data_IF_687036701203
#
_entry.id   IF_687036701203
#
_cell.length_a   1.000
_cell.length_b   1.000
_cell.length_c   1.000
_cell.angle_alpha   90.00
_cell.angle_beta   90.00
_cell.angle_gamma   90.00
#
_symmetry.space_group_name_H-M   'P 1'
#
loop_
_entity.id
_entity.type
_entity.pdbx_description
1 polymer ?
#
# COMPACT_ATOMS: atom_id res chain seq x y z
N UNK A 1 7.64 -6.37 -16.21
CA UNK A 1 7.62 -7.01 -15.03
C UNK A 1 6.76 -7.92 -15.02
N UNK A 2 6.78 -8.94 -14.29
CA UNK A 2 5.53 -10.22 -14.28
C UNK A 2 5.44 -10.43 -12.69
N UNK A 3 4.14 -9.98 -12.63
CA UNK A 3 3.33 -9.67 -11.56
C UNK A 3 1.91 -10.80 -11.47
N UNK A 4 2.12 -11.62 -10.85
CA UNK A 4 0.49 -12.46 -11.20
C UNK A 4 -0.28 -11.94 -10.18
N UNK A 5 0.03 -11.16 -9.39
CA UNK A 5 -1.30 -10.30 -8.43
C UNK A 5 -0.83 -8.85 -7.80
N UNK A 6 -1.56 -8.75 -7.51
CA UNK A 6 -1.05 -7.34 -6.51
C UNK A 6 -2.14 -6.71 -5.40
N UNK A 7 -1.92 -5.83 -4.63
CA UNK A 7 -2.55 -5.26 -3.42
C UNK A 7 -2.94 -4.11 -3.90
N UNK A 8 -3.71 -3.03 -2.79
CA UNK A 8 -3.80 -1.87 -2.90
C UNK A 8 -3.63 -1.66 -1.10
N UNK A 9 -3.33 -0.57 -0.86
CA UNK A 9 -4.04 -0.04 0.41
C UNK A 9 -5.51 0.02 0.90
N UNK A 10 -5.27 -0.23 2.30
CA UNK A 10 -6.53 -0.28 2.47
C UNK A 10 -6.58 0.35 4.27
N UNK A 11 -8.20 1.07 4.76
CA UNK A 11 -8.01 1.37 5.92
C UNK A 11 -8.71 0.63 7.07
N UNK A 12 -8.81 0.09 8.21
CA UNK A 12 -9.28 -0.35 9.01
C UNK A 12 -9.28 0.28 10.31
N UNK A 13 -10.69 0.76 9.84
CA UNK A 13 -11.87 1.32 10.64
C UNK A 13 -12.98 0.70 11.76
N UNK A 14 -13.17 1.48 12.92
CA UNK A 14 -13.64 0.62 14.37
C UNK A 14 -15.36 0.78 13.22
N UNK A 15 -15.89 -0.63 13.91
CA UNK A 15 -17.04 -1.18 13.31
C UNK A 15 -17.65 -0.20 13.35
N UNK A 16 -19.00 -0.03 12.12
CA UNK A 16 -19.86 1.39 12.03
C UNK A 16 -19.15 2.49 11.64
N UNK A 17 -17.73 2.77 11.47
CA UNK A 17 -16.90 3.76 10.92
C UNK A 17 -17.43 5.38 11.32
N UNK A 18 -17.21 5.17 12.59
CA UNK A 18 -18.18 6.21 13.76
C UNK A 18 -17.22 7.49 13.43
N UNK A 19 -16.26 7.49 12.78
CA UNK A 19 -16.04 9.07 12.49
C UNK A 19 -15.70 9.18 10.90
N UNK A 20 -16.76 8.50 10.34
CA UNK A 20 -17.02 8.73 8.56
C UNK A 20 -15.62 8.74 8.08
N UNK A 21 -15.06 7.73 8.02
CA UNK A 21 -13.45 7.79 7.03
C UNK A 21 -13.86 6.98 5.97
N UNK A 22 -13.83 7.69 5.03
CA UNK A 22 -13.99 7.28 3.40
C UNK A 22 -12.70 7.56 3.00
N UNK A 23 -11.62 8.52 2.93
CA UNK A 23 -10.76 8.72 1.86
C UNK A 23 -9.57 9.21 3.33
N UNK A 24 -8.62 9.64 2.12
CA UNK A 24 -7.29 10.25 2.61
C UNK A 24 -7.30 11.42 3.59
N UNK A 25 -8.05 12.38 2.57
CA UNK A 25 -7.95 13.09 3.29
C UNK A 25 -8.72 13.42 4.88
N UNK A 26 -9.54 12.46 5.06
CA UNK A 26 -9.82 12.35 6.25
C UNK A 26 -8.81 11.59 7.42
N UNK A 27 -8.15 11.22 6.83
CA UNK A 27 -6.81 10.72 8.50
C UNK A 27 -6.41 11.87 8.63
N UNK A 28 -6.08 12.94 8.04
CA UNK A 28 -5.34 14.47 8.54
C UNK A 28 -6.13 15.09 9.58
N UNK A 29 -7.87 14.83 9.51
CA UNK A 29 -8.26 15.28 10.99
C UNK A 29 -8.13 15.15 12.26
N UNK A 30 -8.41 16.27 12.64
CA UNK A 30 -7.46 16.67 14.35
C UNK A 30 -8.07 15.64 15.40
N UNK A 31 -9.51 14.96 15.22
CA UNK A 31 -10.26 13.69 16.01
C UNK A 31 -9.77 12.82 15.38
N UNK A 32 -8.89 11.71 14.50
CA UNK A 32 -8.40 10.75 14.05
C UNK A 32 -6.84 10.23 14.55
N UNK A 33 -6.94 9.43 15.28
CA UNK A 33 -5.51 8.68 15.49
C UNK A 33 -4.99 7.62 14.71
N UNK A 34 -4.11 7.17 14.29
CA UNK A 34 -3.89 5.92 13.55
C UNK A 34 -2.67 5.41 14.10
N UNK A 35 -2.73 3.80 13.65
CA UNK A 35 -1.71 3.17 13.82
C UNK A 35 -1.32 2.47 12.64
N UNK A 36 0.20 3.38 12.73
CA UNK A 36 0.99 3.28 11.05
C UNK A 36 1.97 2.39 10.91
N UNK A 37 2.54 1.34 9.73
CA UNK A 37 3.35 0.71 9.74
C UNK A 37 4.84 1.72 9.86
N UNK A 38 6.10 1.55 9.88
CA UNK A 38 7.00 2.79 9.71
C UNK A 38 7.69 2.12 8.60
N UNK A 39 7.86 3.45 7.99
CA UNK A 39 8.62 2.82 6.75
C UNK A 39 9.83 2.69 6.57
N UNK A 40 10.63 3.03 7.70
CA UNK A 40 11.69 2.91 7.55
C UNK A 40 12.21 1.27 7.81
N UNK A 41 11.07 0.52 8.39
CA UNK A 41 11.09 -1.14 8.50
C UNK A 41 10.32 -1.76 7.79
N UNK A 42 9.27 -0.87 7.03
CA UNK A 42 8.17 -1.62 6.50
C UNK A 42 8.02 -1.44 5.03
N UNK A 43 7.76 -1.81 3.88
CA UNK A 43 7.44 -1.84 2.16
C UNK A 43 6.46 -1.73 2.08
N UNK A 44 5.19 -2.03 3.31
CA UNK A 44 3.73 -1.53 3.13
C UNK A 44 3.92 -0.08 3.60
N UNK A 45 4.20 -0.06 4.59
CA UNK A 45 4.35 1.65 4.79
C UNK A 45 4.67 2.43 3.96
N UNK A 46 5.94 2.43 3.22
CA UNK A 46 6.44 3.28 2.12
C UNK A 46 5.04 3.23 1.11
N UNK A 47 4.52 2.00 0.74
CA UNK A 47 3.08 2.20 -0.73
C UNK A 47 2.08 2.98 0.34
N UNK A 48 1.87 2.99 1.40
CA UNK A 48 0.92 3.35 2.36
C UNK A 48 1.16 5.24 2.47
N UNK A 49 2.63 5.71 2.31
CA UNK A 49 2.87 6.67 2.80
C UNK A 49 3.15 7.62 1.42
N UNK A 50 3.25 7.16 0.29
CA UNK A 50 3.22 7.22 -1.51
C UNK A 50 1.64 7.40 -1.44
N UNK A 51 0.84 6.70 -1.26
CA UNK A 51 -0.56 6.43 -1.40
C UNK A 51 -1.32 7.86 -0.81
N UNK A 52 -0.83 8.06 0.52
CA UNK A 52 -1.32 9.43 1.05
C UNK A 52 -0.75 10.74 0.22
N UNK A 53 0.55 11.01 0.02
CA UNK A 53 1.31 11.80 -0.79
C UNK A 53 0.54 12.06 -1.51
N UNK A 54 0.39 11.01 -3.09
CA UNK A 54 -0.13 11.59 -4.23
C UNK A 54 -1.37 11.69 -3.80
N UNK A 55 -2.69 10.75 -3.04
CA UNK A 55 -3.75 11.73 -2.90
C UNK A 55 -3.66 12.86 -2.46
N UNK A 56 -3.03 13.82 -1.82
CA UNK A 56 -3.04 14.90 -1.27
C UNK A 56 -2.35 15.55 -2.35
N UNK A 57 -1.57 15.11 -3.41
CA UNK A 57 -0.99 16.11 -4.03
C UNK A 57 -2.36 16.26 -5.50
N UNK A 58 -2.98 15.06 -5.63
CA UNK A 58 -3.77 15.16 -6.79
C UNK A 58 -4.82 16.19 -6.53
N UNK A 59 -5.18 16.13 -5.02
CA UNK A 59 -6.41 17.48 -4.41
C UNK A 59 -5.84 18.55 -4.56
N UNK A 60 -4.47 18.71 -4.14
CA UNK A 60 -4.10 20.40 -4.71
C UNK A 60 -3.85 21.26 -5.52
N UNK A 61 -3.60 20.04 -6.71
CA UNK A 61 -2.91 20.69 -8.02
C UNK A 61 -1.64 20.50 -7.93
N UNK A 62 -0.99 19.57 -7.37
CA UNK A 62 0.35 19.56 -7.25
C UNK A 62 1.20 20.46 -6.84
N UNK A 63 0.48 21.05 -6.06
CA UNK A 63 1.07 22.03 -5.07
C UNK A 63 1.92 21.54 -3.90
N UNK A 64 3.19 21.22 -3.38
CA UNK A 64 4.26 20.60 -2.55
C UNK A 64 4.27 21.47 -1.61
N UNK A 65 4.05 21.97 -0.77
CA UNK A 65 3.67 22.83 0.20
C UNK A 65 2.68 22.33 0.97
N UNK A 66 1.23 22.35 0.18
CA UNK A 66 0.05 21.83 0.99
C UNK A 66 -0.25 20.15 0.94
N UNK A 67 0.87 19.88 0.24
CA UNK A 67 0.81 18.29 0.13
C UNK A 67 2.21 18.10 1.56
N UNK A 68 2.94 18.88 1.88
CA UNK A 68 3.23 18.57 2.62
C UNK A 68 2.52 19.09 4.42
N UNK A 69 2.00 19.91 4.19
CA UNK A 69 1.03 20.36 5.16
C UNK A 69 -0.16 19.32 5.39
N UNK A 70 -0.76 19.00 4.14
CA UNK A 70 -1.47 17.28 5.20
C UNK A 70 -0.82 16.24 5.47
N UNK A 71 0.88 16.12 4.68
CA UNK A 71 1.75 15.14 5.58
C UNK A 71 1.88 15.42 6.79
N UNK A 72 2.48 16.69 7.29
CA UNK A 72 2.17 16.97 8.47
C UNK A 72 1.30 16.16 9.44
N UNK A 73 0.13 16.77 9.63
CA UNK A 73 -0.77 16.26 9.99
C UNK A 73 -1.54 15.13 9.89
N UNK A 74 -1.33 14.24 8.65
CA UNK A 74 -1.69 12.85 8.70
C UNK A 74 -0.76 12.25 9.72
N UNK A 75 0.66 12.65 9.90
CA UNK A 75 1.69 11.83 10.74
C UNK A 75 1.67 12.00 12.16
N UNK A 76 1.62 13.57 12.11
CA UNK A 76 0.79 13.90 13.71
C UNK A 76 -0.70 12.94 14.44
N UNK A 77 -1.03 12.56 13.78
CA UNK A 77 -2.31 11.51 13.68
C UNK A 77 -1.94 10.30 14.38
N UNK A 78 -0.76 9.76 13.71
CA UNK A 78 -0.38 8.55 13.90
C UNK A 78 0.83 8.18 15.41
N UNK A 79 -0.25 7.85 16.61
CA UNK A 79 -0.23 7.48 17.32
C UNK A 79 0.76 6.19 17.95
N UNK A 80 1.13 5.31 17.32
CA UNK A 80 1.76 4.50 17.17
C UNK A 80 2.89 4.22 15.74
N UNK A 81 4.16 4.19 15.75
CA UNK A 81 4.54 3.21 14.74
C UNK A 81 4.60 2.12 14.39
N UNK A 82 4.12 1.09 14.15
CA UNK A 82 4.33 -0.20 14.08
C UNK A 82 5.35 -0.97 13.46
N UNK A 83 6.52 -1.89 13.46
CA UNK A 83 7.63 -2.45 12.60
C UNK A 83 6.77 -3.01 11.24
N UNK A 84 5.36 -3.07 10.93
CA UNK A 84 5.26 -3.88 9.61
C UNK A 84 3.59 -3.57 9.22
N UNK A 85 2.79 -4.28 8.65
CA UNK A 85 1.52 -3.89 8.23
C UNK A 85 0.60 -5.36 9.35
N UNK A 86 1.73 -6.17 9.42
CA UNK A 86 0.69 -7.25 10.22
C UNK A 86 0.30 -6.93 12.04
N UNK A 87 2.02 -6.24 12.62
CA UNK A 87 1.94 -5.27 13.99
C UNK A 87 0.77 -4.76 13.88
N UNK A 88 0.75 -3.31 12.85
CA UNK A 88 -0.07 -2.53 13.01
C UNK A 88 -1.48 -2.84 13.20
N UNK A 89 -1.94 -4.02 11.96
CA UNK A 89 -3.38 -4.77 11.68
C UNK A 89 -3.63 -5.42 13.68
N UNK A 90 -2.23 -6.23 14.03
CA UNK A 90 -2.89 -6.45 15.46
C UNK A 90 -3.13 -5.56 16.34
N UNK A 91 -2.23 -4.64 16.49
CA UNK A 91 -2.55 -3.33 17.65
C UNK A 91 -3.81 -3.20 17.08
N UNK A 92 -4.32 -2.77 16.03
CA UNK A 92 -5.66 -2.34 15.69
C UNK A 92 -6.69 -3.27 16.23
N UNK A 93 -6.65 -3.90 16.25
CA UNK A 93 -7.72 -5.45 16.19
C UNK A 93 -7.96 -5.78 17.67
N UNK A 94 -7.57 -5.23 18.79
CA UNK A 94 -8.88 -5.57 20.15
C UNK A 94 -10.04 -5.22 19.84
N UNK A 95 -10.63 -4.83 19.00
CA UNK A 95 -12.24 -4.67 18.50
C UNK A 95 -12.72 -4.84 16.98
N UNK A 96 -13.92 -5.41 16.85
CA UNK A 96 -14.55 -5.26 15.21
C UNK A 96 -14.42 -4.21 14.84
N UNK A 97 -13.61 -4.62 13.15
CA UNK A 97 -13.74 -3.49 12.16
C UNK A 97 -14.09 -3.34 10.63
N UNK A 98 -14.16 -2.56 10.05
CA UNK A 98 -14.54 -2.69 8.27
C UNK A 98 -13.57 -2.34 7.72
N UNK A 99 -13.32 -2.46 6.24
CA UNK A 99 -12.48 -2.15 5.42
C UNK A 99 -13.35 -1.17 5.15
N UNK A 100 -11.68 0.03 4.37
CA UNK A 100 -12.57 1.55 4.02
C UNK A 100 -11.78 1.25 2.54
N UNK A 101 -11.65 0.70 1.64
CA UNK A 101 -11.10 1.17 0.12
C UNK A 101 -11.02 2.77 -0.24
N UNK A 102 -10.14 3.55 -0.28
CA UNK A 102 -9.92 4.52 -0.96
C UNK A 102 -10.16 4.90 -2.36
N UNK A 103 -10.76 5.45 -2.59
CA UNK A 103 -11.11 6.31 -3.92
C UNK A 103 -10.06 6.23 -4.96
N UNK A 104 -8.50 6.94 -4.56
CA UNK A 104 -7.43 6.62 -5.18
C UNK A 104 -6.24 6.00 -4.18
N UNK A 105 -5.26 5.33 -4.60
CA UNK A 105 -4.80 4.35 -4.31
C UNK A 105 -3.36 3.65 -5.13
N UNK A 106 -2.03 3.27 -4.62
CA UNK A 106 -0.95 2.77 -4.79
C UNK A 106 -1.03 1.18 -5.38
N UNK A 107 -0.78 1.19 -6.28
CA UNK A 107 -0.59 -0.69 -6.96
C UNK A 107 0.38 -0.60 -6.57
N UNK A 108 0.09 -1.62 -5.74
CA UNK A 108 1.18 -3.04 -5.15
C UNK A 108 1.50 -4.16 -6.09
N UNK A 109 2.41 -4.33 -6.60
CA UNK A 109 3.00 -5.41 -7.29
C UNK A 109 3.75 -6.43 -6.44
N UNK A 110 3.22 -7.34 -6.96
CA UNK A 110 3.89 -8.63 -6.11
C UNK A 110 5.14 -9.35 -7.33
N UNK A 111 6.03 -8.88 -7.96
CA UNK A 111 7.11 -9.11 -9.37
C UNK A 111 7.40 -10.79 -8.31
N UNK A 112 7.10 -11.46 -8.99
CA UNK A 112 8.04 -12.85 -9.39
C UNK A 112 8.53 -13.26 -10.62
N UNK A 113 10.28 -13.53 -10.36
CA UNK A 113 11.28 -14.35 -11.11
C UNK A 113 11.83 -15.50 -10.71
N UNK A 114 12.81 -16.28 -11.50
CA UNK A 114 13.72 -17.16 -11.20
C UNK A 114 14.75 -16.48 -10.81
N UNK A 115 15.86 -17.35 -10.65
CA UNK A 115 17.36 -16.77 -10.33
C UNK A 115 17.85 -17.63 -10.88
N UNK A 116 18.93 -17.39 -12.31
CA UNK A 116 18.84 -17.98 -13.12
C UNK A 116 20.42 -19.16 -12.44
N UNK A 117 21.19 -18.74 -12.59
CA UNK A 117 22.62 -19.61 -11.34
C UNK A 117 22.03 -20.20 -10.58
N UNK A 118 21.08 -20.05 -9.58
CA UNK A 118 20.18 -21.17 -8.68
C UNK A 118 19.68 -21.93 -9.47
N UNK A 119 18.66 -21.89 -10.53
CA UNK A 119 18.29 -23.13 -11.63
C UNK A 119 18.64 -23.52 -12.25
N UNK A 120 19.92 -23.01 -12.83
CA UNK A 120 21.02 -23.88 -13.61
C UNK A 120 21.84 -24.99 -12.68
N UNK A 121 22.63 -24.21 -11.36
CA UNK A 121 23.10 -25.19 -10.99
C UNK A 121 22.45 -26.38 -9.95
N UNK A 122 21.19 -26.10 -9.85
CA UNK A 122 20.46 -26.77 -9.00
C UNK A 122 19.48 -27.60 -9.93
N UNK A 123 19.76 -27.35 -11.67
CA UNK A 123 19.16 -28.67 -12.78
C UNK A 123 17.52 -28.10 -12.39
N UNK A 124 16.60 -27.28 -11.73
CA UNK A 124 15.29 -26.53 -11.54
C UNK A 124 14.88 -26.10 -12.23
N UNK A 125 15.27 -25.66 -13.43
CA UNK A 125 15.26 -24.34 -14.25
C UNK A 125 13.37 -24.86 -14.55
N UNK A 126 12.83 -26.15 -15.44
CA UNK A 126 11.64 -26.33 -15.85
C UNK A 126 10.77 -26.48 -14.47
N UNK A 127 11.03 -26.80 -13.33
CA UNK A 127 10.08 -26.77 -12.67
C UNK A 127 9.67 -25.57 -11.87
N UNK A 128 10.60 -24.77 -11.73
CA UNK A 128 10.22 -23.33 -11.67
C UNK A 128 9.46 -22.23 -12.78
N UNK A 129 10.04 -22.62 -14.15
CA UNK A 129 9.06 -22.06 -14.77
C UNK A 129 7.39 -23.01 -14.53
N UNK A 130 7.46 -24.18 -14.54
CA UNK A 130 6.31 -24.69 -14.61
C UNK A 130 5.37 -23.78 -13.76
N UNK A 131 6.11 -23.71 -11.61
CA UNK A 131 5.11 -23.12 -10.57
C UNK A 131 5.13 -21.60 -11.43
N UNK A 132 5.78 -20.72 -11.89
CA UNK A 132 5.45 -19.47 -11.93
C UNK A 132 4.78 -19.15 -13.55
N UNK A 133 4.22 -19.91 -13.95
CA UNK A 133 3.38 -20.15 -15.29
C UNK A 133 1.78 -20.30 -14.11
N UNK A 134 2.08 -21.39 -13.34
CA UNK A 134 0.67 -21.88 -12.71
C UNK A 134 0.62 -20.77 -12.19
N UNK A 135 0.92 -19.69 -11.26
CA UNK A 135 0.49 -18.48 -11.03
C UNK A 135 -0.73 -17.61 -11.70
N UNK A 136 -0.49 -17.67 -13.04
CA UNK A 136 -1.30 -17.42 -13.79
C UNK A 136 -2.12 -17.89 -14.39
N UNK A 137 -2.57 -18.95 -13.90
CA UNK A 137 -3.83 -19.93 -14.05
C UNK A 137 -4.75 -19.80 -13.27
N UNK A 138 -5.87 -20.13 -14.25
CA UNK A 138 -7.32 -19.78 -13.02
C UNK A 138 -7.47 -20.24 -12.05
N UNK A 139 -7.08 -21.28 -11.66
CA UNK A 139 -7.09 -21.73 -10.32
C UNK A 139 -6.26 -21.37 -9.67
N UNK A 140 -4.81 -20.65 -9.82
CA UNK A 140 -4.57 -19.66 -8.90
C UNK A 140 -5.04 -18.01 -8.47
N UNK A 141 -5.65 -18.16 -9.61
CA UNK A 141 -6.59 -16.72 -9.20
C UNK A 141 -7.62 -16.81 -8.37
N UNK A 142 -8.06 -18.30 -8.46
CA UNK A 142 -8.99 -18.47 -7.26
C UNK A 142 -8.50 -18.41 -5.95
N UNK A 143 -7.48 -19.14 -5.52
CA UNK A 143 -7.09 -19.45 -4.64
C UNK A 143 -6.11 -17.73 -4.31
N UNK A 144 -5.44 -16.85 -4.74
CA UNK A 144 -5.25 -15.71 -4.39
C UNK A 144 -6.35 -14.56 -4.25
N UNK A 145 -7.47 -14.54 -5.08
CA UNK A 145 -8.33 -13.77 -4.69
C UNK A 145 -9.28 -14.03 -3.06
N UNK A 146 -9.05 -15.29 -3.16
CA UNK A 146 -9.84 -15.78 -1.80
C UNK A 146 -8.69 -15.53 -0.52
N UNK A 147 -7.72 -15.02 -0.76
CA UNK A 147 -7.04 -14.21 0.56
C UNK A 147 -6.90 -12.53 0.13
N UNK A 148 -8.28 -11.91 -0.76
CA UNK A 148 -7.92 -11.11 -0.69
C UNK A 148 -6.94 -10.18 -1.82
N UNK A 149 -6.18 -10.60 -2.31
CA UNK A 149 -5.22 -10.28 -3.55
C UNK A 149 -6.18 -10.08 -4.93
N UNK A 150 -5.75 -8.93 -5.37
CA UNK A 150 -6.41 -8.73 -7.08
C UNK A 150 -5.60 -9.44 -7.83
N UNK A 151 -6.21 -9.66 -9.11
CA UNK A 151 -5.88 -9.87 -10.26
C UNK A 151 -5.96 -9.18 -12.14
N UNK A 152 -4.68 -9.35 -12.60
CA UNK A 152 -4.61 -8.49 -14.16
C UNK A 152 -5.95 -9.45 -14.96
N UNK A 153 -6.88 -9.65 -14.44
CA UNK A 153 -7.95 -10.53 -15.57
C UNK A 153 -9.70 -9.08 -14.74
N UNK A 154 -9.44 -8.72 -15.46
CA UNK A 154 -10.50 -7.98 -15.36
C UNK A 154 -12.07 -8.75 -14.97
N UNK A 155 -12.21 -9.66 -16.31
CA UNK A 155 -13.83 -10.81 -15.55
C UNK A 155 -13.71 -11.47 -14.36
N UNK A 156 -12.65 -11.88 -13.81
CA UNK A 156 -12.72 -12.09 -12.68
C UNK A 156 -12.77 -11.15 -11.65
N UNK A 157 -12.20 -9.35 -11.84
CA UNK A 157 -12.58 -8.66 -10.82
C UNK A 157 -13.68 -8.05 -11.21
N UNK A 158 -14.30 -7.70 -12.19
CA UNK A 158 -15.80 -8.08 -11.86
C UNK A 158 -16.80 -8.36 -11.47
N UNK A 159 -16.74 -10.05 -11.77
CA UNK A 159 -17.44 -10.51 -10.97
C UNK A 159 -17.11 -10.47 -9.06
N UNK A 160 -16.55 -10.33 -8.73
CA UNK A 160 -15.55 -9.75 -7.59
C UNK A 160 -15.70 -8.64 -7.10
N UNK A 161 -16.52 -7.63 -7.41
CA UNK A 161 -17.02 -5.92 -7.30
C UNK A 161 -17.33 -5.47 -6.17
N UNK A 162 -17.97 -7.06 -5.07
CA UNK A 162 -18.60 -6.43 -3.95
C UNK A 162 -17.08 -6.81 -2.85
N UNK A 163 -16.24 -7.51 -3.46
CA UNK A 163 -15.13 -8.16 -2.47
C UNK A 163 -14.02 -7.00 -3.14
N UNK A 164 -14.05 -6.39 -3.83
CA UNK A 164 -12.73 -5.07 -4.39
C UNK A 164 -13.55 -4.16 -4.82
N UNK A 165 -13.57 -3.34 -4.27
CA UNK A 165 -14.58 -2.25 -4.80
C UNK A 165 -13.55 -1.49 -5.82
N UNK A 166 -14.31 -0.75 -6.34
CA UNK A 166 -13.28 -0.02 -7.17
C UNK A 166 -12.54 1.10 -6.71
N UNK A 167 -10.99 1.42 -7.14
CA UNK A 167 -10.18 2.34 -6.82
C UNK A 167 -9.76 2.80 -7.94
N UNK A 168 -8.81 4.08 -8.25
CA UNK A 168 -8.17 4.47 -9.20
C UNK A 168 -6.40 3.79 -8.63
N UNK A 169 -5.98 2.98 -9.47
CA UNK A 169 -4.34 2.88 -9.02
C UNK A 169 -3.71 3.72 -9.99
N UNK A 170 -2.56 4.10 -9.33
CA UNK A 170 -1.66 4.53 -9.59
C UNK A 170 0.17 4.03 -9.73
N UNK A 171 0.93 4.07 -9.83
CA UNK A 171 2.18 3.22 -9.87
C UNK A 171 3.23 4.07 -9.34
N UNK A 172 4.49 3.81 -8.44
CA UNK A 172 5.13 4.31 -8.45
C UNK A 172 5.96 5.08 -9.02
N UNK A 173 6.46 4.29 -10.61
CA UNK A 173 7.25 4.96 -11.79
C UNK A 173 6.59 6.08 -12.38
N UNK A 174 4.72 5.86 -12.42
CA UNK A 174 3.96 6.82 -12.93
C UNK A 174 4.19 8.35 -12.21
N UNK A 175 4.36 8.17 -11.08
CA UNK A 175 3.86 9.47 -10.10
C UNK A 175 5.74 9.92 -9.65
N UNK A 176 6.15 9.36 -9.11
CA UNK A 176 7.16 9.35 -8.36
C UNK A 176 8.45 8.90 -9.31
N UNK A 177 8.93 8.65 -10.56
CA UNK A 177 9.62 7.97 -11.45
C UNK A 177 10.18 6.64 -11.06
N UNK A 178 10.48 6.13 -9.60
CA UNK A 178 11.62 5.39 -9.13
C UNK A 178 11.49 4.91 -7.68
N UNK A 179 11.20 3.52 -7.75
CA UNK A 179 11.65 3.30 -5.87
C UNK A 179 13.11 3.61 -6.01
N UNK A 180 14.26 4.00 -6.61
CA UNK A 180 15.37 4.28 -5.91
C UNK A 180 15.06 5.64 -5.54
N UNK A 181 14.65 6.65 -6.56
CA UNK A 181 14.06 8.03 -6.08
C UNK A 181 13.71 8.00 -4.81
N UNK A 182 13.19 7.71 -4.71
CA UNK A 182 11.58 7.58 -3.47
C UNK A 182 12.12 6.92 -2.56
N UNK A 183 13.32 6.21 -2.45
CA UNK A 183 14.39 5.62 -1.39
C UNK A 183 15.48 6.58 -1.08
N UNK A 184 15.74 7.64 -1.82
CA UNK A 184 16.88 8.52 -1.45
C UNK A 184 16.03 9.94 -0.75
N UNK A 185 14.90 10.16 -1.49
CA UNK A 185 14.32 11.60 -1.57
C UNK A 185 13.27 11.48 0.08
N UNK A 186 12.99 10.38 0.27
CA UNK A 186 11.54 10.56 1.28
C UNK A 186 12.16 9.23 2.29
N UNK A 187 12.41 8.51 2.43
CA UNK A 187 12.85 7.44 2.92
C UNK A 187 14.52 7.44 3.33
N UNK A 188 15.31 7.45 2.99
CA UNK A 188 16.51 8.15 3.57
C UNK A 188 16.96 8.37 4.97
N UNK A 189 17.89 8.40 5.68
CA UNK A 189 18.09 9.16 7.05
C UNK A 189 17.94 10.28 6.62
N UNK A 190 17.01 11.16 7.70
CA UNK A 190 16.79 12.27 7.47
C UNK A 190 16.27 12.96 6.25
N UNK A 191 15.74 12.04 5.62
CA UNK A 191 14.85 12.48 4.56
C UNK A 191 13.12 13.01 4.61
N UNK A 192 12.69 13.24 3.58
CA UNK A 192 11.32 14.23 3.97
C UNK A 192 10.69 13.70 4.84
N UNK A 193 10.11 11.73 5.04
CA UNK A 193 9.66 11.15 6.30
C UNK A 193 9.68 11.85 7.43
N UNK A 194 11.46 11.99 7.79
CA UNK A 194 12.31 12.42 9.32
C UNK A 194 11.82 13.72 9.48
N UNK A 195 11.63 14.35 8.41
CA UNK A 195 11.50 16.08 8.21
C UNK A 195 9.75 16.33 8.68
N UNK A 196 9.34 15.83 8.44
CA UNK A 196 7.88 15.93 8.23
C UNK A 196 6.87 15.43 9.62
N UNK A 197 7.85 14.11 9.71
CA UNK A 197 7.82 13.54 11.46
C UNK A 197 8.36 14.45 12.30
N UNK A 198 9.36 15.19 12.15
CA UNK A 198 9.66 15.97 13.36
C UNK A 198 8.87 17.29 13.35
N UNK A 199 8.36 18.16 12.45
CA UNK A 199 7.90 18.91 12.25
C UNK A 199 6.08 19.01 13.04
N UNK A 200 5.59 17.34 12.34
CA UNK A 200 4.34 17.15 12.95
C UNK A 200 4.50 17.10 14.81
N UNK A 201 5.42 16.63 15.34
CA UNK A 201 5.99 16.47 17.10
C UNK A 201 5.89 17.78 17.65
N UNK A 202 6.41 19.13 16.72
CA UNK A 202 6.06 20.33 17.47
C UNK A 202 4.70 21.31 17.29
#
# INVERSE_FOLDING_TARGET
RSSPWYSTMAFLVRKGNPKNIQDWSDLARPDVKLVFPNPKTSGNARYTYLAAWESADQANGGNKAQTEEFMKKFLKNVAVFDTGGRGATTTFKDKDYVVVVPKTDILAEFPVAWVDKVVEAKGTLEPAKAYLNYLYSPQAREIVTSFYYRVNDQKTMDALKDRFPATKLFTVEDKFGSWEKEMKEHFAAGAEFDRLVAAGRQ
#
